data_IF_061781911312
#
_entry.id   IF_061781911312
#
_cell.length_a   1.000
_cell.length_b   1.000
_cell.length_c   1.000
_cell.angle_alpha   90.00
_cell.angle_beta   90.00
_cell.angle_gamma   90.00
#
_symmetry.space_group_name_H-M   'P 1'
#
loop_
_entity.id
_entity.type
_entity.pdbx_description
1 polymer ?
#
# COMPACT_ATOMS: atom_id res chain seq x y z
N UNK A 1 30.73 -86.00 11.79
CA UNK A 1 30.13 -84.87 10.55
C UNK A 1 30.09 -83.68 11.22
N UNK A 2 31.25 -82.68 10.96
CA UNK A 2 31.17 -81.37 11.99
C UNK A 2 30.84 -80.50 11.21
N UNK A 3 29.81 -79.63 11.42
CA UNK A 3 28.51 -78.29 10.43
C UNK A 3 29.64 -77.23 11.00
N UNK A 4 30.41 -76.39 9.53
CA UNK A 4 30.83 -75.54 9.21
C UNK A 4 29.51 -74.48 9.55
N UNK A 5 29.53 -73.29 10.57
CA UNK A 5 28.61 -71.99 10.24
C UNK A 5 29.49 -71.17 9.74
N UNK A 6 28.85 -70.38 8.90
CA UNK A 6 29.62 -69.61 8.30
C UNK A 6 28.92 -68.00 8.61
N UNK A 7 29.53 -67.45 9.50
CA UNK A 7 29.41 -65.88 9.90
C UNK A 7 29.47 -65.18 8.95
N UNK A 8 28.43 -64.39 8.61
CA UNK A 8 28.12 -63.66 7.31
C UNK A 8 28.26 -62.10 8.30
N UNK A 9 29.34 -61.36 7.83
CA UNK A 9 29.12 -60.18 8.52
C UNK A 9 28.51 -59.33 7.34
N UNK A 10 27.60 -58.39 7.89
CA UNK A 10 26.71 -57.60 7.90
C UNK A 10 28.17 -56.14 8.13
N UNK A 11 28.52 -55.70 6.83
CA UNK A 11 28.77 -54.43 7.00
C UNK A 11 27.74 -53.41 6.41
N UNK A 12 27.70 -52.85 7.83
CA UNK A 12 26.53 -51.47 7.75
C UNK A 12 27.45 -49.91 7.41
N UNK A 13 27.39 -50.30 5.74
CA UNK A 13 28.26 -48.70 5.38
C UNK A 13 26.92 -48.04 5.87
N UNK A 14 27.38 -47.05 6.79
CA UNK A 14 26.64 -45.86 7.27
C UNK A 14 27.29 -44.55 6.28
N UNK A 15 26.23 -44.47 4.94
CA UNK A 15 26.60 -44.01 3.84
C UNK A 15 26.15 -42.61 5.15
N UNK A 16 27.29 -41.15 5.01
CA UNK A 16 26.98 -40.35 5.43
C UNK A 16 25.84 -39.49 4.57
N UNK A 17 24.61 -39.48 5.57
CA UNK A 17 23.46 -38.43 4.67
C UNK A 17 23.97 -36.95 4.21
N UNK A 18 24.86 -36.59 3.29
CA UNK A 18 24.85 -35.40 2.80
C UNK A 18 23.50 -34.87 3.05
N UNK A 19 22.81 -34.12 4.36
CA UNK A 19 21.80 -32.99 3.83
C UNK A 19 22.86 -31.49 3.19
N UNK A 20 22.63 -31.64 2.37
CA UNK A 20 22.73 -30.12 1.87
C UNK A 20 22.08 -29.64 2.55
N UNK A 21 22.45 -28.86 3.82
CA UNK A 21 21.79 -27.62 4.29
C UNK A 21 22.08 -26.63 3.19
N UNK A 22 21.16 -26.37 2.19
CA UNK A 22 20.84 -25.68 1.14
C UNK A 22 22.09 -24.00 1.74
N UNK A 23 23.06 -23.49 0.61
CA UNK A 23 23.86 -22.71 1.00
C UNK A 23 23.36 -21.51 0.64
N UNK A 24 23.58 -20.20 1.14
CA UNK A 24 23.12 -18.73 0.47
C UNK A 24 23.61 -18.63 -0.53
N UNK A 25 23.54 -18.30 -1.86
CA UNK A 25 24.02 -17.70 -3.07
C UNK A 25 23.93 -15.98 -2.36
N UNK A 26 24.97 -15.18 -3.16
CA UNK A 26 25.39 -13.79 -2.81
C UNK A 26 25.31 -13.01 -3.68
N UNK A 27 24.95 -11.80 -3.83
CA UNK A 27 24.73 -11.11 -5.04
C UNK A 27 24.91 -9.55 -4.34
N UNK A 28 26.07 -8.95 -4.67
CA UNK A 28 26.30 -7.34 -4.24
C UNK A 28 26.37 -6.01 -4.92
N UNK A 29 25.61 -5.17 -4.44
CA UNK A 29 25.65 -3.69 -4.98
C UNK A 29 26.61 -2.59 -4.27
N UNK A 30 26.41 -1.52 -4.60
CA UNK A 30 27.42 -0.66 -3.70
C UNK A 30 25.96 -0.52 -2.01
N UNK A 31 25.17 -0.42 -2.17
CA UNK A 31 24.15 -0.39 -0.99
C UNK A 31 23.85 -1.23 -0.70
N UNK A 32 23.96 -2.45 -1.53
CA UNK A 32 22.94 -3.78 -1.15
C UNK A 32 23.76 -5.09 -1.18
N UNK A 33 23.22 -5.58 -0.58
CA UNK A 33 23.92 -7.36 -0.16
C UNK A 33 22.49 -8.18 -0.47
N UNK A 34 22.23 -9.19 -1.42
CA UNK A 34 21.36 -10.07 -1.78
C UNK A 34 21.20 -11.64 -1.53
N UNK A 35 20.70 -12.29 -0.47
CA UNK A 35 20.59 -13.93 0.28
C UNK A 35 19.82 -14.17 -0.92
N UNK A 36 20.05 -14.98 -1.37
CA UNK A 36 18.66 -16.35 -2.00
C UNK A 36 19.54 -17.61 -1.92
N UNK A 37 18.44 -18.39 -2.85
CA UNK A 37 19.35 -19.85 -3.15
C UNK A 37 19.44 -20.11 -4.93
N UNK A 38 20.38 -20.83 -4.93
CA UNK A 38 21.15 -21.04 -6.20
C UNK A 38 19.46 -21.23 -7.20
N UNK A 39 19.72 -20.13 -8.32
CA UNK A 39 18.60 -20.40 -9.54
C UNK A 39 17.11 -20.21 -9.18
N UNK A 40 16.78 -19.50 -7.67
CA UNK A 40 15.43 -19.35 -6.99
C UNK A 40 15.24 -18.11 -7.59
N UNK A 41 15.87 -17.28 -8.03
CA UNK A 41 15.69 -15.17 -7.99
C UNK A 41 16.95 -15.01 -9.38
N UNK A 42 16.03 -13.81 -9.79
CA UNK A 42 16.41 -12.79 -10.82
C UNK A 42 17.50 -11.72 -9.66
N UNK A 43 18.79 -11.94 -8.90
CA UNK A 43 19.49 -11.08 -7.59
C UNK A 43 20.05 -9.87 -8.55
N UNK A 44 20.18 -10.17 -9.75
CA UNK A 44 20.29 -8.43 -10.85
C UNK A 44 19.21 -7.75 -10.85
N UNK A 45 18.50 -7.71 -10.86
CA UNK A 45 16.65 -7.40 -11.40
C UNK A 45 16.50 -6.75 -10.05
N UNK A 46 16.62 -7.63 -8.39
CA UNK A 46 16.38 -6.98 -7.37
C UNK A 46 17.65 -5.88 -7.27
N UNK A 47 18.93 -6.12 -6.75
CA UNK A 47 19.85 -4.86 -6.97
C UNK A 47 19.57 -3.75 -8.21
N UNK A 48 19.15 -4.05 -8.95
CA UNK A 48 18.82 -2.42 -9.68
C UNK A 48 17.42 -1.72 -9.05
N UNK A 49 16.37 -2.67 -9.12
CA UNK A 49 15.51 -2.13 -7.95
C UNK A 49 15.53 -1.12 -6.78
N UNK A 50 16.99 -2.09 -6.33
CA UNK A 50 17.03 -1.80 -4.52
C UNK A 50 18.13 -0.26 -5.08
N UNK A 51 19.02 -0.41 -5.94
CA UNK A 51 19.71 0.68 -6.09
C UNK A 51 18.80 2.09 -6.68
N UNK A 52 18.11 1.87 -7.81
CA UNK A 52 17.60 3.22 -8.25
C UNK A 52 16.54 3.44 -7.22
N UNK A 53 15.89 2.80 -6.51
CA UNK A 53 14.94 3.32 -5.38
C UNK A 53 15.65 4.14 -4.19
N UNK A 54 16.92 3.74 -4.21
CA UNK A 54 17.69 4.91 -2.54
C UNK A 54 18.30 5.32 -3.76
N UNK A 55 19.15 5.78 -4.67
CA UNK A 55 19.23 7.00 -5.28
C UNK A 55 17.87 8.10 -5.70
N UNK A 56 16.72 7.74 -6.05
CA UNK A 56 15.24 8.64 -5.41
C UNK A 56 15.81 8.96 -4.08
N UNK A 57 15.27 8.53 -3.01
CA UNK A 57 15.59 8.62 -1.39
C UNK A 57 16.54 9.39 -1.31
N UNK A 58 17.69 10.43 -1.82
CA UNK A 58 18.96 10.69 -1.67
C UNK A 58 18.47 11.76 -0.51
N UNK A 59 17.29 12.74 -0.32
CA UNK A 59 16.80 13.33 0.89
C UNK A 59 17.40 12.61 2.11
N UNK A 60 17.17 11.24 2.27
CA UNK A 60 17.47 10.38 3.53
C UNK A 60 18.83 9.79 3.26
N UNK A 61 19.05 9.36 2.43
CA UNK A 61 20.15 8.39 1.96
C UNK A 61 21.42 9.57 2.33
N UNK A 62 21.59 10.54 2.07
CA UNK A 62 22.65 11.33 2.48
C UNK A 62 23.17 11.80 4.20
N UNK A 63 21.93 11.56 4.55
CA UNK A 63 21.90 11.92 6.41
C UNK A 63 22.17 10.24 7.29
N UNK A 64 22.08 9.36 6.83
CA UNK A 64 22.25 7.75 7.33
C UNK A 64 23.84 7.38 6.82
N UNK A 65 24.12 6.78 7.46
CA UNK A 65 25.07 5.65 7.73
C UNK A 65 25.56 4.79 6.19
N UNK A 66 26.80 4.84 5.88
CA UNK A 66 27.03 3.91 4.77
C UNK A 66 26.95 2.73 4.74
N UNK A 67 26.28 2.26 5.04
CA UNK A 67 25.83 0.60 5.73
C UNK A 67 25.40 -0.38 4.83
N UNK A 68 25.69 -1.22 4.21
CA UNK A 68 25.08 -2.11 3.37
C UNK A 68 23.46 -3.25 4.07
N UNK A 69 22.78 -2.41 3.15
CA UNK A 69 21.34 -2.99 3.21
C UNK A 69 21.16 -4.74 2.64
N UNK A 70 21.24 -5.51 3.39
CA UNK A 70 21.36 -6.94 3.62
C UNK A 70 19.51 -7.82 3.62
N UNK A 71 18.95 -7.92 2.04
CA UNK A 71 18.27 -8.41 1.77
C UNK A 71 17.94 -10.06 1.51
N UNK A 72 16.96 -11.25 2.14
CA UNK A 72 16.83 -12.47 2.50
C UNK A 72 16.05 -12.51 1.57
N UNK A 73 16.24 -13.81 0.66
CA UNK A 73 14.60 -13.63 0.00
C UNK A 73 14.42 -15.43 0.03
N UNK A 74 13.22 -15.93 0.81
CA UNK A 74 13.18 -16.93 1.35
C UNK A 74 12.50 -17.67 0.44
N UNK A 75 12.22 -18.86 0.13
CA UNK A 75 11.79 -20.12 -0.84
C UNK A 75 10.46 -20.28 -0.52
N UNK A 76 10.24 -19.99 0.81
CA UNK A 76 8.73 -20.67 1.49
C UNK A 76 8.31 -19.98 2.19
N UNK A 77 6.94 -19.72 2.72
CA UNK A 77 6.18 -18.95 3.60
C UNK A 77 6.87 -19.36 5.22
N UNK A 78 6.87 -20.87 5.14
CA UNK A 78 7.65 -21.60 6.29
C UNK A 78 8.79 -21.48 6.61
N UNK A 79 9.99 -20.84 5.69
CA UNK A 79 11.44 -20.26 5.69
C UNK A 79 11.19 -19.17 6.13
N UNK A 80 10.13 -17.94 5.62
CA UNK A 80 10.09 -16.90 6.20
C UNK A 80 9.72 -16.44 7.10
N UNK A 81 8.56 -17.05 8.11
CA UNK A 81 8.13 -17.34 9.22
C UNK A 81 9.60 -17.83 10.24
N UNK A 82 9.97 -18.83 9.72
CA UNK A 82 11.31 -18.79 10.33
C UNK A 82 12.52 -17.67 10.89
N UNK A 83 12.75 -17.30 9.75
CA UNK A 83 13.71 -16.64 9.29
C UNK A 83 13.63 -15.35 9.98
N UNK A 84 12.30 -15.23 10.25
CA UNK A 84 12.19 -13.48 10.60
C UNK A 84 12.05 -13.82 12.24
N UNK A 85 11.28 -14.23 12.98
CA UNK A 85 11.57 -14.90 14.65
C UNK A 85 11.21 -13.56 15.12
N UNK A 86 9.87 -12.93 14.48
CA UNK A 86 9.24 -11.72 15.71
C UNK A 86 7.69 -11.86 15.09
N UNK A 87 6.63 -11.41 15.65
CA UNK A 87 4.65 -11.99 15.26
C UNK A 87 4.68 -11.04 14.10
N UNK A 88 5.07 -11.78 13.29
CA UNK A 88 4.04 -11.28 11.65
C UNK A 88 2.74 -11.93 11.29
N UNK A 89 2.05 -11.10 10.84
CA UNK A 89 0.63 -11.60 10.19
C UNK A 89 1.40 -12.52 9.30
N UNK A 90 0.57 -13.73 8.86
CA UNK A 90 0.48 -14.96 8.31
C UNK A 90 0.44 -14.48 6.70
N UNK A 91 -0.09 -13.43 6.44
CA UNK A 91 0.02 -13.13 4.87
C UNK A 91 1.19 -12.05 4.81
N UNK A 92 2.03 -11.92 5.61
CA UNK A 92 3.19 -10.88 4.90
C UNK A 92 4.53 -11.37 4.68
N UNK A 93 4.30 -10.64 3.26
CA UNK A 93 5.45 -11.22 2.21
C UNK A 93 6.49 -10.13 1.97
N UNK A 94 6.70 -9.41 3.35
CA UNK A 94 8.04 -8.79 3.65
C UNK A 94 8.21 -8.46 5.22
N UNK A 95 9.35 -8.14 5.14
CA UNK A 95 9.60 -7.78 6.56
C UNK A 95 11.40 -6.96 6.93
N UNK A 96 11.21 -5.85 7.02
CA UNK A 96 12.02 -4.70 7.57
C UNK A 96 12.34 -4.91 8.67
N UNK A 97 13.59 -4.74 9.33
CA UNK A 97 14.64 -4.30 10.33
C UNK A 97 15.32 -3.16 10.08
N UNK A 98 14.93 -2.10 10.46
CA UNK A 98 15.73 -0.78 9.87
C UNK A 98 16.75 -0.97 10.79
N UNK A 99 16.65 -0.72 12.16
CA UNK A 99 18.04 -1.13 13.30
C UNK A 99 19.30 -1.85 12.87
N UNK A 100 18.73 -2.67 12.16
CA UNK A 100 19.95 -4.49 11.54
C UNK A 100 20.21 -4.19 9.86
N UNK A 101 19.71 -3.09 9.90
CA UNK A 101 20.05 -3.20 8.12
C UNK A 101 19.54 -4.11 7.19
N UNK A 102 18.10 -4.78 7.79
CA UNK A 102 17.87 -6.35 7.27
C UNK A 102 16.63 -6.54 7.07
N UNK A 103 16.27 -6.60 5.37
CA UNK A 103 15.10 -6.94 4.87
C UNK A 103 15.19 -8.34 4.57
N UNK A 104 13.76 -9.44 5.09
CA UNK A 104 13.82 -10.51 4.65
C UNK A 104 12.59 -10.52 3.38
N UNK A 105 12.47 -11.26 2.70
CA UNK A 105 11.30 -10.97 1.45
C UNK A 105 11.07 -12.98 0.96
N UNK A 106 9.74 -12.76 1.06
CA UNK A 106 9.67 -14.19 0.46
C UNK A 106 9.56 -14.00 -1.13
N UNK A 107 10.03 -15.21 -1.82
CA UNK A 107 10.28 -15.79 -3.02
C UNK A 107 9.31 -15.07 -3.94
N UNK A 108 9.75 -13.97 -4.62
CA UNK A 108 8.64 -13.48 -5.53
C UNK A 108 7.58 -14.25 -6.40
N UNK A 109 8.48 -15.82 -6.75
CA UNK A 109 8.09 -16.60 -7.28
C UNK A 109 6.44 -17.43 -6.78
N UNK A 110 6.48 -17.47 -5.32
CA UNK A 110 5.67 -17.82 -4.45
C UNK A 110 4.67 -16.82 -4.00
N UNK A 111 4.81 -15.44 -4.36
CA UNK A 111 3.47 -14.59 -3.73
C UNK A 111 2.52 -14.67 -5.37
N UNK A 112 1.80 -16.10 -4.55
CA UNK A 112 0.49 -16.28 -5.43
C UNK A 112 -0.47 -15.52 -5.04
N UNK A 113 -0.20 -14.25 -4.03
CA UNK A 113 -1.59 -12.83 -3.97
C UNK A 113 -0.88 -12.57 -5.09
N UNK A 114 -1.53 -12.97 -6.47
CA UNK A 114 -1.80 -12.07 -8.24
C UNK A 114 -2.00 -10.80 -7.43
N UNK A 115 -1.29 -9.68 -7.57
CA UNK A 115 -1.16 -8.21 -7.87
C UNK A 115 -0.35 -7.45 -7.35
N UNK A 116 0.07 -8.16 -6.26
CA UNK A 116 1.98 -6.90 -5.83
C UNK A 116 2.62 -7.39 -6.78
N UNK A 117 3.78 -6.57 -6.69
CA UNK A 117 5.25 -6.36 -7.99
C UNK A 117 6.39 -6.78 -7.47
N UNK A 118 7.04 -7.46 -7.51
CA UNK A 118 8.61 -7.46 -7.13
C UNK A 118 9.13 -6.22 -6.45
N UNK A 119 8.69 -5.38 -7.52
CA UNK A 119 9.98 -3.61 -7.23
C UNK A 119 8.52 -3.02 -5.95
N UNK A 120 7.58 -3.43 -6.47
CA UNK A 120 6.24 -2.62 -4.99
C UNK A 120 6.87 -2.84 -3.86
N UNK A 121 6.81 -4.24 -3.39
CA UNK A 121 7.46 -4.49 -1.90
C UNK A 121 9.12 -4.48 -1.67
N UNK A 122 9.61 -4.33 -2.36
CA UNK A 122 11.25 -4.12 -2.54
C UNK A 122 11.24 -2.64 -1.99
N UNK A 123 10.57 -1.98 -2.60
CA UNK A 123 10.89 -0.30 -2.84
C UNK A 123 9.72 0.07 -1.09
N UNK A 124 8.62 -0.89 -0.43
CA UNK A 124 8.43 -0.55 0.37
C UNK A 124 9.08 -1.33 1.57
N UNK A 125 9.48 -2.21 1.49
CA UNK A 125 10.24 -3.11 2.78
C UNK A 125 11.99 -1.77 2.65
N UNK A 126 12.38 -1.58 1.62
CA UNK A 126 13.78 -0.66 1.62
C UNK A 126 12.89 1.03 2.48
N UNK A 127 12.22 0.92 2.36
CA UNK A 127 11.46 2.63 2.61
C UNK A 127 11.32 2.87 3.94
N UNK A 128 10.91 1.07 4.57
CA UNK A 128 10.97 1.52 6.22
C UNK A 128 12.59 1.26 6.50
N UNK A 129 13.27 0.34 6.37
CA UNK A 129 14.94 0.78 6.71
C UNK A 129 15.79 1.85 6.29
N UNK A 130 15.18 2.56 5.46
CA UNK A 130 15.73 3.68 5.18
C UNK A 130 15.05 4.95 5.84
N UNK A 131 14.21 5.16 6.52
CA UNK A 131 12.98 5.71 7.39
C UNK A 131 13.16 5.21 8.89
N UNK A 132 13.37 4.52 9.34
CA UNK A 132 14.20 4.18 10.45
C UNK A 132 15.29 4.48 10.96
N UNK A 133 16.00 4.16 9.93
CA UNK A 133 17.59 4.88 9.93
C UNK A 133 17.48 6.19 10.26
N UNK A 134 17.42 7.03 9.59
CA UNK A 134 16.85 8.36 9.18
C UNK A 134 16.48 9.22 10.27
N UNK A 135 14.95 8.29 10.86
CA UNK A 135 14.25 8.50 12.32
C UNK A 135 15.03 7.59 13.66
N UNK A 136 15.51 7.18 13.94
CA UNK A 136 16.58 5.93 14.85
C UNK A 136 16.32 7.01 15.77
N UNK A 137 16.38 7.74 16.24
CA UNK A 137 16.26 8.63 17.77
C UNK A 137 14.81 8.91 18.23
N UNK A 138 13.60 8.61 17.21
CA UNK A 138 12.24 8.62 17.66
C UNK A 138 11.86 7.44 17.26
N UNK A 139 12.19 6.01 16.74
CA UNK A 139 11.96 4.82 16.02
C UNK A 139 11.16 4.13 17.18
N UNK A 140 11.27 4.38 18.53
CA UNK A 140 10.89 3.86 19.83
C UNK A 140 9.25 4.69 19.77
N UNK A 141 8.28 4.12 19.73
CA UNK A 141 6.69 5.17 20.11
C UNK A 141 6.34 5.72 18.40
N UNK A 142 7.20 5.31 17.71
CA UNK A 142 6.46 5.64 16.57
C UNK A 142 5.03 5.35 15.93
N UNK A 143 3.96 5.58 15.85
CA UNK A 143 2.30 4.53 15.31
C UNK A 143 2.52 4.07 14.38
N UNK A 144 2.39 2.90 14.11
CA UNK A 144 2.61 2.02 12.98
C UNK A 144 1.53 2.59 11.94
N UNK A 145 0.54 2.97 11.86
CA UNK A 145 0.00 3.76 10.62
C UNK A 145 0.37 4.23 10.31
N UNK A 146 1.66 5.76 10.76
CA UNK A 146 2.44 6.33 9.89
C UNK A 146 3.74 5.85 9.81
N UNK A 147 4.09 4.90 10.40
CA UNK A 147 5.34 3.80 9.60
C UNK A 147 4.69 3.48 8.39
N UNK A 148 3.97 2.76 8.00
CA UNK A 148 3.50 1.85 7.00
C UNK A 148 2.90 3.14 5.93
N UNK A 149 1.76 4.31 6.48
CA UNK A 149 1.69 5.79 5.58
C UNK A 149 2.98 5.95 4.97
N UNK A 150 4.09 6.21 5.32
CA UNK A 150 5.50 6.37 4.98
C UNK A 150 6.01 5.67 4.03
N UNK A 151 5.90 4.36 4.31
CA UNK A 151 6.22 3.09 3.39
C UNK A 151 5.61 3.33 2.16
N UNK A 152 4.30 3.10 2.62
CA UNK A 152 3.28 3.26 0.81
C UNK A 152 3.43 4.31 0.31
N UNK A 153 3.70 5.61 0.97
CA UNK A 153 3.99 7.06 0.21
C UNK A 153 5.42 7.04 -0.64
N UNK A 154 6.00 6.60 -0.21
CA UNK A 154 7.84 6.54 -0.75
C UNK A 154 7.85 5.35 -1.25
N UNK A 155 7.25 4.34 -1.17
CA UNK A 155 7.80 3.41 -2.36
C UNK A 155 6.67 3.41 -3.74
N UNK A 156 5.77 4.46 -3.84
CA UNK A 156 4.55 4.78 -4.18
C UNK A 156 3.79 3.21 -4.69
N UNK A 157 3.52 2.43 -3.57
CA UNK A 157 2.77 1.51 -3.48
C UNK A 157 1.60 1.44 -4.11
N UNK A 158 0.62 0.74 -4.62
CA UNK A 158 -0.24 0.77 -5.25
C UNK A 158 -1.03 -0.61 -5.43
N UNK A 159 -1.93 -1.15 -4.29
CA UNK A 159 -2.57 -2.53 -4.36
C UNK A 159 -3.97 -1.98 -4.51
N UNK A 160 -4.89 -3.11 -5.55
CA UNK A 160 -5.98 -3.28 -5.80
C UNK A 160 -6.87 -3.46 -4.85
N UNK A 161 -7.66 -2.81 -5.08
CA UNK A 161 -8.91 -2.95 -4.08
C UNK A 161 -8.86 -2.04 -2.50
N UNK A 162 -7.25 -1.16 -2.55
CA UNK A 162 -7.60 -0.49 -1.01
C UNK A 162 -8.51 0.51 -1.19
N UNK A 163 -8.78 1.69 -2.21
CA UNK A 163 -9.35 2.61 -2.26
C UNK A 163 -10.73 1.95 -2.18
N UNK A 164 -11.43 0.61 -2.64
CA UNK A 164 -12.95 -0.06 -2.44
C UNK A 164 -13.03 -0.41 -0.92
N UNK A 165 -11.91 -0.74 -0.54
CA UNK A 165 -12.33 -1.37 0.85
C UNK A 165 -12.27 0.00 1.93
N UNK A 166 -11.26 1.33 1.89
CA UNK A 166 -11.88 1.88 2.67
C UNK A 166 -12.87 3.14 2.65
N UNK A 167 -13.57 2.64 0.85
CA UNK A 167 -14.63 3.46 0.71
C UNK A 167 -16.08 3.00 1.00
N UNK A 168 -15.86 1.19 1.32
CA UNK A 168 -16.81 0.63 2.29
C UNK A 168 -17.00 0.84 3.70
N UNK A 169 -15.79 1.21 4.10
CA UNK A 169 -15.59 1.19 5.89
C UNK A 169 -15.97 3.14 5.93
N UNK A 170 -16.32 3.74 4.94
CA UNK A 170 -16.69 5.09 5.18
C UNK A 170 -17.93 4.73 5.11
N UNK A 171 -18.54 4.09 4.79
CA UNK A 171 -20.06 3.63 4.18
C UNK A 171 -20.55 3.04 5.35
N UNK A 172 -19.89 1.81 6.17
CA UNK A 172 -20.68 1.78 7.31
C UNK A 172 -20.01 1.55 8.68
N UNK A 173 -19.19 2.81 8.60
CA UNK A 173 -18.82 4.01 9.72
C UNK A 173 -17.76 3.11 10.48
N UNK A 174 -16.65 1.99 9.71
CA UNK A 174 -16.07 1.25 10.93
C UNK A 174 -14.46 1.63 10.24
N UNK A 175 -14.72 2.85 10.00
CA UNK A 175 -13.17 3.54 10.26
C UNK A 175 -12.52 3.36 11.49
N UNK A 176 -11.44 3.27 11.76
CA UNK A 176 -10.93 3.21 12.88
C UNK A 176 -10.17 4.38 13.43
N UNK A 177 -10.34 5.12 14.44
CA UNK A 177 -9.38 6.08 14.69
C UNK A 177 -7.61 5.50 14.64
N UNK A 178 -6.86 6.41 14.32
CA UNK A 178 -5.65 6.29 14.32
C UNK A 178 -4.88 5.85 15.44
N UNK A 179 -5.56 6.11 16.67
CA UNK A 179 -4.83 6.01 17.92
C UNK A 179 -4.86 4.02 18.12
N UNK A 180 -5.92 3.65 17.58
CA UNK A 180 -6.34 2.40 17.84
C UNK A 180 -5.05 1.34 16.78
N UNK A 181 -4.76 2.22 15.69
CA UNK A 181 -3.32 1.47 14.79
C UNK A 181 -2.05 1.91 15.10
N UNK A 182 -2.04 2.44 16.31
CA UNK A 182 -0.87 3.22 17.25
C UNK A 182 0.26 1.61 17.13
N UNK A 183 0.01 0.85 17.82
CA UNK A 183 1.03 -0.54 18.49
C UNK A 183 0.76 -1.49 17.59
N UNK A 184 -0.81 -1.74 17.07
CA UNK A 184 -0.70 -3.28 16.10
C UNK A 184 -1.96 -2.79 15.27
N UNK A 185 -1.91 -3.74 14.20
CA UNK A 185 -3.23 -3.98 13.32
C UNK A 185 -3.88 -4.77 13.58
N UNK A 186 -5.37 -5.28 13.03
CA UNK A 186 -6.19 -6.09 13.46
C UNK A 186 -5.94 -7.44 12.99
N UNK A 187 -5.77 -8.56 14.06
CA UNK A 187 -5.58 -9.67 13.61
C UNK A 187 -6.34 -10.39 12.71
N UNK A 188 -7.31 -10.10 12.29
CA UNK A 188 -7.92 -10.73 10.79
C UNK A 188 -7.57 -9.86 9.31
N UNK A 189 -7.47 -10.29 8.45
CA UNK A 189 -7.25 -10.07 6.77
C UNK A 189 -7.67 -8.79 6.42
N UNK A 190 -8.91 -9.13 6.58
CA UNK A 190 -10.15 -7.48 6.36
C UNK A 190 -9.51 -6.48 7.41
N UNK A 191 -9.21 -6.60 8.83
CA UNK A 191 -9.33 -5.56 9.43
C UNK A 191 -7.64 -4.82 9.16
N UNK A 192 -6.82 -5.86 8.96
CA UNK A 192 -4.97 -5.54 8.61
C UNK A 192 -5.54 -4.39 7.06
N UNK A 193 -5.99 -5.09 6.14
CA UNK A 193 -6.66 -4.06 4.86
C UNK A 193 -7.00 -2.98 5.43
N UNK A 194 -7.94 -2.58 6.09
CA UNK A 194 -8.68 -1.55 6.20
C UNK A 194 -7.37 -1.11 6.98
N UNK A 195 -6.69 -1.28 7.82
CA UNK A 195 -5.46 -0.39 8.89
C UNK A 195 -3.93 -0.04 7.55
N UNK A 196 -3.93 -1.32 6.94
CA UNK A 196 -3.59 -0.40 5.65
C UNK A 196 -3.74 0.85 4.53
N UNK A 197 -5.09 0.48 4.25
CA UNK A 197 -6.05 1.32 3.50
C UNK A 197 -5.86 2.76 4.44
N UNK A 198 -6.41 2.64 5.54
CA UNK A 198 -6.31 4.06 6.13
C UNK A 198 -4.90 4.66 6.92
N UNK A 199 -4.04 4.35 6.64
CA UNK A 199 -2.69 4.66 6.64
C UNK A 199 -2.38 5.17 5.85
N UNK A 200 -2.09 4.69 4.60
CA UNK A 200 -2.17 5.06 3.09
C UNK A 200 -2.82 6.84 2.91
N UNK A 201 -4.33 6.47 3.22
CA UNK A 201 -5.48 7.23 3.13
C UNK A 201 -4.73 8.92 3.95
N UNK A 202 -4.68 8.32 5.40
CA UNK A 202 -4.21 9.39 5.99
C UNK A 202 -3.07 10.27 5.78
N UNK A 203 -2.05 9.50 5.61
CA UNK A 203 -1.00 10.34 5.31
C UNK A 203 -0.71 11.07 3.82
N UNK A 204 -1.65 10.70 2.53
CA UNK A 204 -1.78 11.20 1.33
C UNK A 204 -2.80 12.17 1.57
N UNK A 205 -3.45 11.97 2.56
CA UNK A 205 -4.59 13.35 2.56
C UNK A 205 -3.86 14.45 3.92
N UNK A 206 -2.46 14.39 4.25
CA UNK A 206 -2.09 15.43 4.88
C UNK A 206 -1.27 15.82 3.99
N UNK A 207 -0.65 14.90 2.92
CA UNK A 207 0.84 16.35 1.56
C UNK A 207 -0.96 17.34 0.98
N UNK A 208 -1.82 16.28 0.95
CA UNK A 208 -3.19 16.81 0.15
C UNK A 208 -3.32 18.25 0.92
N UNK A 209 -3.55 18.08 1.96
CA UNK A 209 -3.61 19.56 2.69
C UNK A 209 -2.37 20.16 3.05
N UNK A 210 -1.39 19.80 3.65
CA UNK A 210 -0.40 20.36 4.29
C UNK A 210 1.02 20.76 3.06
N UNK A 211 0.73 19.13 2.45
CA UNK A 211 2.19 19.79 1.26
C UNK A 211 2.79 18.74 1.73
N UNK A 212 4.22 18.37 0.51
CA UNK A 212 4.81 17.63 0.72
C UNK A 212 6.12 18.05 2.01
N UNK A 213 6.38 19.40 1.50
CA UNK A 213 7.32 19.99 2.41
C UNK A 213 7.08 20.31 3.79
N UNK A 214 5.53 20.44 4.49
CA UNK A 214 5.77 19.93 5.64
C UNK A 214 5.56 18.38 6.42
N UNK A 215 5.57 17.56 5.17
CA UNK A 215 5.70 15.97 5.43
C UNK A 215 7.33 16.28 6.39
N UNK A 216 7.86 16.68 5.48
CA UNK A 216 9.43 16.33 5.41
C UNK A 216 10.04 17.52 6.77
N UNK A 217 9.46 18.36 7.22
CA UNK A 217 9.31 18.93 8.34
C UNK A 217 8.97 18.12 9.30
N UNK A 218 8.20 17.76 8.95
CA UNK A 218 7.77 16.88 10.31
C UNK A 218 8.85 15.50 10.64
N UNK A 219 9.56 14.95 9.12
CA UNK A 219 10.18 13.95 9.24
C UNK A 219 11.60 14.14 9.64
N UNK A 220 12.21 15.69 9.88
CA UNK A 220 13.22 16.38 10.48
C UNK A 220 13.15 16.14 11.56
N UNK A 221 11.90 16.83 12.44
CA UNK A 221 11.42 16.79 13.69
C UNK A 221 11.97 14.99 14.63
N UNK A 222 11.03 14.24 13.48
CA UNK A 222 10.98 12.83 14.14
C UNK A 222 13.06 12.44 14.32
N UNK A 223 13.53 12.97 12.93
CA UNK A 223 15.00 13.01 12.86
C UNK A 223 15.77 13.62 14.12
N UNK A 224 14.95 14.39 14.54
CA UNK A 224 16.13 15.07 15.67
C UNK A 224 15.56 14.23 17.42
N UNK A 225 14.42 13.46 17.42
CA UNK A 225 14.30 12.78 17.99
C UNK A 225 13.11 13.21 18.79
N UNK A 226 12.11 13.90 18.23
CA UNK A 226 10.90 14.14 18.76
C UNK A 226 9.74 13.49 18.66
N UNK A 227 9.16 12.90 19.72
CA UNK A 227 8.02 12.02 19.42
C UNK A 227 6.85 12.58 17.73
N UNK A 228 6.06 11.61 16.99
CA UNK A 228 5.36 12.24 16.18
C UNK A 228 4.55 13.16 16.71
N UNK A 229 3.62 13.17 17.89
CA UNK A 229 3.11 13.88 18.43
C UNK A 229 3.32 15.58 18.63
N UNK A 230 4.31 16.03 19.56
CA UNK A 230 5.26 17.03 19.19
C UNK A 230 5.81 17.20 17.99
N UNK A 231 6.10 16.68 16.95
CA UNK A 231 6.75 16.89 15.67
C UNK A 231 5.58 17.36 14.92
N UNK A 232 4.07 17.31 14.89
CA UNK A 232 2.44 17.78 14.24
C UNK A 232 2.37 18.97 14.93
N UNK A 233 2.43 18.69 16.76
CA UNK A 233 2.25 20.31 17.07
C UNK A 233 3.26 21.23 16.60
N UNK A 234 4.28 20.84 16.36
CA UNK A 234 5.34 22.08 15.78
C UNK A 234 5.44 22.51 14.46
N UNK A 235 4.74 21.55 13.60
CA UNK A 235 4.96 22.16 12.14
C UNK A 235 4.04 22.33 11.56
N UNK A 236 2.80 21.98 12.25
CA UNK A 236 1.23 22.01 11.88
C UNK A 236 0.21 23.15 12.67
N UNK A 237 0.78 23.09 14.10
CA UNK A 237 0.15 24.18 14.86
C UNK A 237 -0.88 23.42 15.71
N UNK A 238 -0.89 21.78 15.39
CA UNK A 238 -1.99 21.19 15.83
C UNK A 238 -1.87 19.73 15.99
N UNK A 239 -1.91 18.55 17.17
CA UNK A 239 -1.85 17.63 17.85
C UNK A 239 -2.39 16.82 16.89
N UNK A 240 -1.73 15.23 16.71
CA UNK A 240 -2.05 14.36 16.69
C UNK A 240 -3.72 13.84 16.58
N UNK A 241 -4.42 14.07 17.90
CA UNK A 241 -5.43 13.53 17.79
C UNK A 241 -6.39 15.11 16.94
N UNK A 242 -6.14 15.98 16.70
CA UNK A 242 -6.78 17.00 16.10
C UNK A 242 -6.56 16.57 14.82
N UNK A 243 -5.57 15.97 14.39
CA UNK A 243 -5.24 15.64 12.92
C UNK A 243 -5.92 14.11 12.52
N UNK A 244 -6.32 13.21 13.48
CA UNK A 244 -6.85 12.33 13.20
C UNK A 244 -8.36 12.93 13.16
N UNK A 245 -8.87 13.55 13.83
CA UNK A 245 -10.46 14.35 13.71
C UNK A 245 -11.00 14.73 12.48
N UNK A 246 -9.79 15.48 12.04
CA UNK A 246 -9.77 16.32 11.04
C UNK A 246 -9.64 15.56 9.52
N UNK A 247 -8.90 14.11 9.46
CA UNK A 247 -8.97 13.12 8.37
C UNK A 247 -10.09 12.48 8.08
N UNK A 248 -10.81 12.42 9.10
CA UNK A 248 -11.89 11.61 9.33
C UNK A 248 -13.29 11.86 9.15
N UNK A 249 -13.39 13.71 9.34
CA UNK A 249 -14.51 14.40 9.19
C UNK A 249 -14.07 14.46 7.34
N UNK A 250 -13.06 14.48 6.90
CA UNK A 250 -12.45 14.86 5.52
C UNK A 250 -13.30 13.50 4.96
N UNK A 251 -13.33 12.31 5.77
CA UNK A 251 -13.59 11.29 4.13
C UNK A 251 -15.10 10.83 3.86
N UNK A 252 -16.13 11.53 4.53
CA UNK A 252 -17.47 11.47 3.68
C UNK A 252 -17.63 12.23 2.79
N UNK A 253 -17.13 13.39 2.76
CA UNK A 253 -16.71 14.60 1.64
C UNK A 253 -16.32 13.81 0.61
N UNK A 254 -14.83 13.43 0.39
CA UNK A 254 -13.98 12.66 -0.08
C UNK A 254 -14.14 11.61 -1.40
N UNK A 255 -15.14 10.76 -0.58
CA UNK A 255 -15.62 9.58 -0.87
C UNK A 255 -17.09 9.42 -1.26
N UNK A 256 -18.24 10.53 -0.93
CA UNK A 256 -19.49 10.62 -1.17
C UNK A 256 -19.19 11.19 -2.80
N UNK A 257 -18.88 12.27 -3.73
CA UNK A 257 -18.36 12.38 -4.64
C UNK A 257 -17.79 11.48 -5.21
N UNK A 258 -17.13 11.04 -4.96
CA UNK A 258 -16.29 9.76 -5.94
C UNK A 258 -17.13 8.48 -6.11
N UNK A 259 -18.33 8.02 -5.29
CA UNK A 259 -19.33 7.08 -5.29
C UNK A 259 -20.24 7.69 -5.70
N UNK A 260 -20.71 8.89 -6.10
CA UNK A 260 -21.66 9.02 -6.85
C UNK A 260 -21.28 9.25 -8.62
N UNK A 261 -19.86 9.28 -8.62
CA UNK A 261 -18.87 9.78 -9.89
C UNK A 261 -18.73 8.35 -10.85
N UNK A 262 -18.18 7.71 -9.71
CA UNK A 262 -18.11 6.09 -9.49
C UNK A 262 -19.08 4.99 -10.65
N UNK A 263 -20.04 5.56 -9.83
CA UNK A 263 -21.85 4.56 -9.59
C UNK A 263 -21.86 4.40 -11.59
N UNK A 264 -21.59 4.12 -12.95
CA UNK A 264 -21.75 3.85 -13.68
C UNK A 264 -23.64 4.40 -13.97
N UNK A 265 -24.62 3.43 -12.69
CA UNK A 265 -25.54 3.55 -13.10
C UNK A 265 -25.93 5.42 -12.82
N UNK A 266 -25.91 5.83 -11.70
CA UNK A 266 -25.98 6.89 -11.04
C UNK A 266 -25.88 7.91 -12.58
N UNK A 267 -24.33 7.98 -12.85
CA UNK A 267 -23.90 8.72 -13.62
C UNK A 267 -24.56 8.66 -15.14
N UNK A 268 -25.01 7.34 -15.78
CA UNK A 268 -25.53 6.97 -17.18
C UNK A 268 -27.46 7.17 -17.11
N UNK A 269 -27.79 7.11 -15.57
CA UNK A 269 -29.35 7.54 -14.98
C UNK A 269 -29.27 8.80 -14.86
N UNK A 270 -28.37 9.25 -14.33
CA UNK A 270 -28.87 11.28 -14.12
C UNK A 270 -28.58 11.85 -15.60
N UNK A 271 -27.80 11.31 -16.68
CA UNK A 271 -27.64 11.72 -17.91
C UNK A 271 -28.96 11.66 -18.67
N UNK A 272 -29.81 10.42 -18.24
CA UNK A 272 -30.75 9.88 -19.15
C UNK A 272 -31.95 10.64 -18.73
N UNK A 273 -32.01 10.75 -17.46
CA UNK A 273 -33.25 12.24 -16.94
C UNK A 273 -32.98 13.53 -17.52
N UNK A 274 -31.56 14.24 -17.27
CA UNK A 274 -31.14 14.86 -18.30
C UNK A 274 -31.94 15.45 -19.66
N UNK A 275 -31.46 13.95 -20.28
CA UNK A 275 -31.58 13.88 -22.16
C UNK A 275 -33.40 13.93 -21.96
N UNK A 276 -33.87 13.28 -21.04
CA UNK A 276 -35.64 13.42 -21.04
C UNK A 276 -36.49 14.62 -20.52
N UNK A 277 -35.40 15.15 -19.46
CA UNK A 277 -35.90 16.49 -19.38
C UNK A 277 -35.72 17.65 -20.65
N UNK A 278 -34.94 17.74 -21.39
CA UNK A 278 -34.54 18.59 -22.27
C UNK A 278 -35.24 17.98 -23.60
N UNK A 279 -35.50 16.65 -23.91
CA UNK A 279 -36.86 16.57 -24.56
C UNK A 279 -37.94 16.96 -24.48
N UNK A 280 -38.52 16.64 -23.18
CA UNK A 280 -39.97 17.05 -22.76
C UNK A 280 -40.05 18.87 -23.13
N UNK A 281 -38.91 19.47 -22.68
CA UNK A 281 -38.94 21.03 -22.45
C UNK A 281 -39.19 21.41 -23.99
N UNK A 282 -38.49 19.91 -24.92
CA UNK A 282 -38.30 21.02 -26.39
C UNK A 282 -39.32 20.45 -27.34
N UNK A 283 -39.80 19.32 -27.04
CA UNK A 283 -41.42 18.54 -26.74
C UNK A 283 -42.26 19.68 -26.96
N UNK A 284 -42.66 20.30 -25.82
CA UNK A 284 -43.55 20.82 -25.24
C UNK A 284 -43.69 22.44 -25.77
N UNK A 285 -41.99 22.88 -26.06
CA UNK A 285 -41.68 24.26 -27.12
C UNK A 285 -42.29 24.04 -28.30
N UNK A 286 -41.94 23.01 -28.76
CA UNK A 286 -41.99 22.36 -30.14
C UNK A 286 -43.86 22.42 -30.80
N UNK A 287 -44.26 21.53 -29.77
CA UNK A 287 -46.40 21.73 -29.78
C UNK A 287 -46.73 22.96 -29.86
N UNK A 288 -46.27 23.51 -28.56
CA UNK A 288 -46.92 25.40 -28.27
C UNK A 288 -46.08 26.14 -29.54
N UNK A 289 -45.19 25.59 -30.66
CA UNK A 289 -44.79 26.20 -31.90
C UNK A 289 -46.11 26.11 -32.95
N UNK A 290 -46.14 25.20 -32.75
CA UNK A 290 -47.40 23.67 -34.38
C UNK A 290 -48.74 24.91 -33.73
N UNK A 291 -49.20 24.81 -32.50
CA UNK A 291 -50.67 25.42 -32.44
C UNK A 291 -50.68 26.71 -32.65
N UNK A 292 -49.35 27.44 -32.19
CA UNK A 292 -49.59 28.72 -33.26
C UNK A 292 -49.47 29.16 -34.65
N UNK A 293 -48.96 28.18 -35.20
CA UNK A 293 -49.34 28.30 -36.64
C UNK A 293 -50.49 27.61 -37.23
N UNK A 294 -51.28 26.43 -36.85
CA UNK A 294 -52.43 25.90 -36.57
C UNK A 294 -53.23 26.98 -36.35
N UNK A 295 -53.72 28.02 -35.14
CA UNK A 295 -54.60 29.02 -35.26
C UNK A 295 -54.14 30.25 -36.31
N UNK A 296 -52.71 30.55 -36.79
CA UNK A 296 -52.88 31.13 -38.10
C UNK A 296 -53.08 30.97 -39.17
N UNK A 297 -53.25 29.76 -39.36
CA UNK A 297 -53.75 29.04 -40.73
C UNK A 297 -55.05 28.79 -40.42
N UNK A 298 -56.15 28.61 -39.21
CA UNK A 298 -57.13 28.17 -39.62
C UNK A 298 -58.25 30.22 -39.83
N UNK A 299 -57.15 30.85 -38.61
CA UNK A 299 -57.55 32.87 -39.34
C UNK A 299 -57.51 33.09 -40.70
N UNK A 300 -56.45 32.98 -40.80
CA UNK A 300 -56.03 33.07 -42.75
C UNK A 300 -57.01 32.25 -43.51
N UNK A 301 -57.82 30.49 -43.03
CA UNK A 301 -58.37 30.17 -44.25
C UNK A 301 -59.82 30.41 -43.88
N UNK A 302 -60.26 31.49 -42.93
CA UNK A 302 -61.51 32.43 -42.52
C UNK A 302 -61.01 33.26 -43.66
N UNK A 303 -59.93 33.87 -43.33
CA UNK A 303 -60.22 35.04 -43.53
C UNK A 303 -60.32 35.10 -45.41
N UNK A 304 -59.61 34.24 -46.18
CA UNK A 304 -59.84 33.53 -47.86
C UNK A 304 -61.31 32.83 -48.06
N UNK A 305 -62.40 32.34 -46.99
CA UNK A 305 -63.42 32.35 -47.39
C UNK A 305 -64.68 33.38 -47.63
N UNK A 306 -64.40 34.23 -47.64
CA UNK A 306 -65.28 35.48 -47.70
C UNK A 306 -65.25 35.69 -49.21
#
# INVERSE_FOLDING_TARGET
>A
MTFQMKSIVFVLLLLPTFSAAASWETSESTHFRVYYRENTVDSASILEIAENFYAEMSRITRHIPDETIKIYICDTQKAFQAFVHAPIQDWAVGCAFPLSWRIIIQNPKQITVAKLQLAQVLRHEIAHVLFGQYTKKAVKGMPLWFVEGIAIHFSKEWVPGRHETLLKNVFTKSVLPLNELTIKFPASQNGADLAYAQSQDALRWFVEVNGTEPLWAVIDRLHTGLNLNTAFESVLGYDLTTFDMQWRESLPKRYHWASLLSSSYIFWGGLAVLFLFFYFVSWNRRRMRLNKLAQQEEVEDVFFRK
#
